data_IF_614331717054
#
_entry.id   IF_614331717054
#
_cell.length_a   1.000
_cell.length_b   1.000
_cell.length_c   1.000
_cell.angle_alpha   90.00
_cell.angle_beta   90.00
_cell.angle_gamma   90.00
#
_symmetry.space_group_name_H-M   'P 1'
#
loop_
_entity.id
_entity.type
_entity.pdbx_description
1 polymer ?
#
# COMPACT_ATOMS: atom_id res chain seq x y z
N UNK A 1 -7.13 -13.62 -22.65
CA UNK A 1 -7.99 -13.63 -21.28
C UNK A 1 -7.12 -13.76 -20.11
N UNK A 2 -7.08 -13.14 -19.49
CA UNK A 2 -6.22 -13.00 -18.00
C UNK A 2 -7.06 -13.16 -17.10
N UNK A 3 -6.92 -14.44 -16.21
CA UNK A 3 -7.64 -14.75 -14.86
C UNK A 3 -7.21 -13.33 -14.02
N UNK A 4 -8.19 -12.95 -13.43
CA UNK A 4 -7.98 -11.56 -12.30
C UNK A 4 -8.04 -12.41 -10.82
N UNK A 5 -6.95 -11.92 -9.88
CA UNK A 5 -6.65 -12.35 -8.68
C UNK A 5 -6.94 -11.11 -7.93
N UNK A 6 -8.07 -11.39 -6.83
CA UNK A 6 -8.08 -9.85 -5.76
C UNK A 6 -7.78 -10.84 -4.52
N UNK A 7 -7.00 -9.78 -3.67
CA UNK A 7 -7.25 -9.78 -2.08
C UNK A 7 -8.49 -9.18 -1.45
N UNK A 8 -8.83 -9.13 -0.48
CA UNK A 8 -9.60 -7.77 0.00
C UNK A 8 -9.38 -8.10 1.75
N UNK A 9 -8.40 -6.23 1.57
CA UNK A 9 -8.64 -5.90 3.06
C UNK A 9 -8.98 -4.49 3.68
N UNK A 10 -9.39 -5.33 5.12
CA UNK A 10 -10.00 -4.08 6.19
C UNK A 10 -8.95 -3.90 6.80
N UNK A 11 -9.12 -2.11 6.66
CA UNK A 11 -8.30 -1.34 7.33
C UNK A 11 -9.42 -0.59 8.36
N UNK A 12 -9.12 -0.63 9.99
CA UNK A 12 -9.38 0.00 11.20
C UNK A 12 -8.56 0.95 11.38
N UNK A 13 -8.71 2.40 12.06
CA UNK A 13 -8.34 3.35 12.24
C UNK A 13 -9.30 3.84 13.48
N UNK A 14 -8.86 3.38 14.76
CA UNK A 14 -9.03 4.21 15.50
C UNK A 14 -8.26 5.59 16.40
N UNK A 15 -8.53 7.12 16.12
CA UNK A 15 -7.50 8.14 16.19
C UNK A 15 -8.12 8.78 17.10
N UNK A 16 -7.41 9.47 18.49
CA UNK A 16 -7.61 10.17 19.02
C UNK A 16 -6.82 11.47 18.53
N UNK A 17 -6.72 12.53 18.16
CA UNK A 17 -6.38 13.51 17.84
C UNK A 17 -5.42 14.40 18.56
N UNK A 18 -4.14 13.36 18.38
CA UNK A 18 -2.58 13.90 18.62
C UNK A 18 -2.01 12.88 17.56
N UNK A 19 -2.40 13.34 16.10
CA UNK A 19 -1.86 12.29 15.03
C UNK A 19 -0.40 12.15 15.31
N UNK A 20 0.32 11.40 16.05
CA UNK A 20 1.27 10.45 16.01
C UNK A 20 1.42 9.14 15.57
N UNK A 21 1.12 8.87 14.31
CA UNK A 21 0.73 7.24 13.64
C UNK A 21 2.28 7.05 13.28
N UNK A 22 2.15 6.02 14.19
CA UNK A 22 3.42 5.51 14.00
C UNK A 22 2.84 3.91 14.00
N UNK A 23 2.92 3.02 12.51
CA UNK A 23 3.68 1.70 12.83
C UNK A 23 2.72 1.63 10.95
N UNK A 24 3.82 1.07 9.69
CA UNK A 24 3.96 0.07 8.86
C UNK A 24 2.41 -0.34 8.63
N UNK A 25 2.01 0.27 7.44
CA UNK A 25 0.81 -0.50 6.15
C UNK A 25 1.79 -1.12 5.63
N UNK A 26 1.10 -2.72 5.61
CA UNK A 26 1.58 -3.78 4.69
C UNK A 26 1.03 -3.19 3.55
N UNK A 27 1.79 -3.16 2.24
CA UNK A 27 1.10 -2.36 1.22
C UNK A 27 -0.07 -3.23 0.45
N UNK A 28 -1.17 -2.28 0.01
CA UNK A 28 -2.58 -2.52 -0.12
C UNK A 28 -2.59 -1.81 -1.56
N UNK A 29 -2.41 -2.56 -2.96
CA UNK A 29 -2.87 -1.10 -3.80
C UNK A 29 -4.41 -0.42 -3.65
N UNK A 30 -4.14 0.62 -3.70
CA UNK A 30 -5.13 1.66 -3.82
C UNK A 30 -5.32 2.31 -5.46
N UNK A 31 -5.72 1.45 -6.06
CA UNK A 31 -6.40 1.58 -7.43
C UNK A 31 -7.53 2.07 -7.31
N UNK A 32 -7.98 3.29 -7.34
CA UNK A 32 -9.20 4.29 -7.07
C UNK A 32 -10.36 3.22 -6.43
N UNK A 33 -10.60 4.02 -4.52
CA UNK A 33 -12.16 3.46 -4.48
C UNK A 33 -12.81 3.66 -5.17
N UNK A 34 -13.79 2.58 -5.44
CA UNK A 34 -14.81 2.39 -5.94
C UNK A 34 -15.51 2.85 -4.47
N UNK A 35 -15.62 4.34 -3.73
CA UNK A 35 -16.12 4.45 -2.90
C UNK A 35 -17.65 3.94 -2.65
N UNK A 36 -18.08 3.02 -2.51
CA UNK A 36 -19.31 2.60 -2.17
C UNK A 36 -19.29 3.36 -0.87
N UNK A 37 -20.28 4.32 -1.06
CA UNK A 37 -20.93 5.10 -0.32
C UNK A 37 -21.73 4.29 0.49
N UNK A 38 -21.98 3.69 1.72
CA UNK A 38 -23.11 2.86 2.51
C UNK A 38 -24.52 4.29 3.07
N UNK A 39 -24.91 4.47 1.82
CA UNK A 39 -26.09 5.06 2.01
C UNK A 39 -26.56 4.83 3.41
N UNK A 40 -26.90 5.68 4.10
CA UNK A 40 -27.44 5.37 5.18
C UNK A 40 -28.66 5.39 5.02
N UNK A 41 -29.50 4.03 5.17
CA UNK A 41 -30.94 3.50 5.12
C UNK A 41 -31.39 3.77 6.08
N UNK A 42 -31.41 5.46 6.41
CA UNK A 42 -32.63 6.17 7.01
C UNK A 42 -33.75 6.08 6.72
N UNK A 43 -34.88 5.31 7.14
CA UNK A 43 -35.99 5.61 6.98
C UNK A 43 -36.77 5.81 5.32
N UNK A 44 -36.56 4.86 4.53
CA UNK A 44 -37.47 4.49 3.18
C UNK A 44 -38.51 4.16 3.38
N UNK A 45 -39.77 4.93 4.03
CA UNK A 45 -41.15 4.58 3.55
C UNK A 45 -41.30 4.78 2.57
N UNK A 46 -41.19 3.66 1.13
CA UNK A 46 -41.44 3.91 -0.21
C UNK A 46 -41.88 2.19 -0.44
N UNK A 47 -43.18 2.71 -1.30
CA UNK A 47 -43.85 1.17 -1.41
C UNK A 47 -43.25 0.05 -2.29
N UNK A 48 -43.14 -0.79 -2.09
CA UNK A 48 -42.74 -2.39 -2.28
C UNK A 48 -43.17 -2.47 -3.62
N UNK A 49 -42.33 -1.97 -4.95
CA UNK A 49 -42.29 -2.57 -5.97
C UNK A 49 -41.38 -3.29 -6.54
N UNK A 50 -41.45 -4.79 -6.23
CA UNK A 50 -40.63 -5.42 -6.75
C UNK A 50 -39.31 -4.99 -6.93
N UNK A 51 -38.61 -5.66 -5.91
CA UNK A 51 -37.16 -6.08 -5.84
C UNK A 51 -37.04 -7.53 -7.02
N UNK A 52 -36.53 -7.16 -8.08
CA UNK A 52 -36.27 -8.35 -8.64
C UNK A 52 -35.38 -9.39 -7.83
N UNK A 53 -35.67 -10.53 -7.41
CA UNK A 53 -34.81 -11.00 -7.07
C UNK A 53 -33.55 -11.77 -8.17
N UNK A 54 -32.44 -10.79 -7.64
CA UNK A 54 -31.23 -10.91 -8.50
C UNK A 54 -30.36 -12.41 -7.15
N UNK A 55 -31.08 -13.59 -8.32
CA UNK A 55 -30.38 -14.67 -7.63
C UNK A 55 -28.81 -14.62 -7.73
N UNK A 56 -28.48 -14.82 -6.72
CA UNK A 56 -26.92 -14.89 -6.91
C UNK A 56 -26.33 -16.31 -7.10
N UNK A 57 -26.46 -16.67 -7.79
CA UNK A 57 -25.68 -17.50 -8.70
C UNK A 57 -25.04 -18.57 -8.78
N UNK A 58 -23.60 -18.27 -7.32
CA UNK A 58 -22.81 -18.38 -7.24
C UNK A 58 -22.32 -17.58 -5.83
N UNK A 59 -21.63 -18.64 -5.37
CA UNK A 59 -21.09 -18.21 -3.66
C UNK A 59 -19.35 -17.90 -4.10
N UNK A 60 -18.73 -17.39 -4.89
CA UNK A 60 -17.28 -17.39 -5.33
C UNK A 60 -16.23 -17.85 -3.84
N UNK A 61 -16.51 -16.88 -2.61
CA UNK A 61 -15.50 -17.26 -1.36
C UNK A 61 -16.38 -16.50 -0.29
N UNK A 62 -16.94 -17.58 0.39
CA UNK A 62 -17.66 -17.43 2.36
C UNK A 62 -16.60 -18.00 3.13
N UNK A 63 -16.39 -17.14 4.53
CA UNK A 63 -15.80 -17.77 5.43
C UNK A 63 -16.59 -16.69 6.67
N UNK A 64 -17.29 -17.61 7.23
CA UNK A 64 -17.81 -17.46 8.65
C UNK A 64 -17.23 -17.43 9.73
N UNK A 65 -15.73 -18.12 9.64
CA UNK A 65 -14.38 -17.90 10.82
C UNK A 65 -15.00 -19.08 11.63
N UNK A 66 -15.74 -20.01 11.39
CA UNK A 66 -16.25 -21.13 12.22
C UNK A 66 -14.84 -22.25 11.77
N UNK A 67 -14.24 -21.88 10.59
CA UNK A 67 -13.16 -22.95 10.77
C UNK A 67 -11.89 -22.66 11.34
N UNK A 68 -11.61 -21.66 11.63
CA UNK A 68 -10.68 -20.70 12.27
C UNK A 68 -10.45 -20.21 11.18
N UNK A 69 -9.23 -19.31 11.36
CA UNK A 69 -8.37 -18.13 10.93
C UNK A 69 -7.80 -18.33 9.87
N UNK A 70 -7.52 -19.43 8.96
CA UNK A 70 -6.73 -20.14 8.04
C UNK A 70 -6.71 -19.34 6.78
N UNK A 71 -5.60 -19.11 6.90
CA UNK A 71 -5.32 -17.50 5.36
C UNK A 71 -5.93 -16.59 5.67
N UNK A 72 -5.76 -15.93 6.48
CA UNK A 72 -6.45 -14.61 7.20
C UNK A 72 -4.88 -13.97 8.03
N UNK A 73 -4.93 -13.24 7.51
CA UNK A 73 -3.59 -12.45 8.18
C UNK A 73 -3.91 -10.94 8.76
N UNK A 74 -3.62 -10.98 10.18
CA UNK A 74 -4.48 -9.59 10.83
C UNK A 74 -3.20 -8.85 12.11
N UNK A 75 -3.73 -7.94 12.08
CA UNK A 75 -2.20 -6.92 12.44
C UNK A 75 -2.65 -7.26 14.47
N UNK A 76 -1.82 -6.87 14.93
CA UNK A 76 -1.89 -6.40 16.78
C UNK A 76 -3.12 -6.07 16.88
N UNK A 77 -4.41 -6.42 18.38
CA UNK A 77 -5.57 -5.86 18.16
C UNK A 77 -6.78 -6.59 17.65
N UNK A 78 -6.27 -7.07 16.64
CA UNK A 78 -7.20 -8.07 16.14
C UNK A 78 -7.60 -9.55 16.68
N UNK A 79 -8.36 -10.26 17.12
CA UNK A 79 -8.72 -11.63 17.73
C UNK A 79 -9.96 -12.30 16.84
N UNK A 80 -9.97 -13.21 17.26
CA UNK A 80 -11.53 -14.33 16.84
C UNK A 80 -12.17 -14.07 18.07
N UNK A 81 -12.74 -13.60 18.60
CA UNK A 81 -14.16 -13.87 19.61
C UNK A 81 -15.06 -14.40 19.43
N UNK A 82 -15.72 -15.51 20.87
CA UNK A 82 -16.71 -16.08 21.11
C UNK A 82 -17.95 -15.35 21.69
N UNK A 83 -17.62 -14.40 22.37
CA UNK A 83 -18.54 -13.14 22.90
C UNK A 83 -19.45 -12.27 21.76
N UNK A 84 -19.67 -12.09 20.83
CA UNK A 84 -20.07 -11.13 19.96
C UNK A 84 -19.73 -12.03 18.71
N UNK A 85 -20.86 -12.47 17.87
CA UNK A 85 -20.63 -13.16 16.26
C UNK A 85 -22.11 -12.78 15.50
N UNK A 86 -21.56 -12.87 14.11
CA UNK A 86 -22.64 -12.59 13.22
C UNK A 86 -22.48 -14.15 12.70
N UNK A 87 -21.66 -15.18 12.24
CA UNK A 87 -21.80 -16.51 12.42
C UNK A 87 -22.47 -17.07 13.86
N UNK A 88 -22.80 -18.22 14.06
CA UNK A 88 -23.23 -19.03 14.84
C UNK A 88 -22.09 -18.87 16.43
N UNK A 89 -21.20 -18.70 16.11
CA UNK A 89 -20.02 -18.68 17.55
C UNK A 89 -18.64 -17.59 16.95
N UNK A 90 -18.32 -17.58 15.91
CA UNK A 90 -16.74 -16.81 15.78
C UNK A 90 -17.11 -15.71 14.78
N UNK A 91 -16.58 -14.82 15.45
CA UNK A 91 -16.35 -13.35 14.41
C UNK A 91 -14.78 -12.58 14.92
N UNK A 92 -13.99 -11.91 13.93
CA UNK A 92 -13.26 -11.00 14.40
C UNK A 92 -13.67 -10.02 15.37
N UNK A 93 -12.40 -9.32 16.45
CA UNK A 93 -12.69 -8.58 16.67
C UNK A 93 -11.52 -7.86 17.24
N UNK A 94 -11.58 -6.71 17.16
CA UNK A 94 -10.88 -5.43 17.62
C UNK A 94 -11.29 -4.68 18.42
N UNK A 95 -11.25 -4.96 19.34
CA UNK A 95 -11.75 -4.00 21.26
C UNK A 95 -11.27 -2.33 21.23
N UNK A 96 -11.72 -2.31 21.93
CA UNK A 96 -12.05 -0.60 21.98
C UNK A 96 -10.94 -0.01 23.36
N UNK A 97 -10.11 -0.69 23.44
CA UNK A 97 -8.94 -0.54 24.31
C UNK A 97 -8.08 -0.43 23.25
N UNK A 98 -7.93 -0.83 22.23
CA UNK A 98 -6.52 -0.35 20.94
C UNK A 98 -6.86 1.07 20.84
N UNK A 99 -6.50 1.95 21.60
CA UNK A 99 -6.52 3.43 21.63
C UNK A 99 -5.08 4.10 20.43
N UNK A 100 -5.69 4.92 19.60
CA UNK A 100 -4.40 6.08 18.71
C UNK A 100 -3.88 4.56 17.42
N UNK A 101 -4.63 3.46 17.13
CA UNK A 101 -4.14 2.25 16.58
C UNK A 101 -4.51 2.10 15.09
N UNK A 102 -3.56 1.84 14.37
CA UNK A 102 -4.40 1.43 13.03
C UNK A 102 -3.94 0.18 12.96
N UNK A 103 -4.72 -0.89 12.53
CA UNK A 103 -4.63 -2.05 11.86
C UNK A 103 -5.71 -2.63 11.84
N UNK A 104 -5.20 -3.76 10.59
CA UNK A 104 -5.57 -4.53 9.31
C UNK A 104 -5.79 -5.77 9.43
N UNK A 105 -7.23 -5.98 9.21
CA UNK A 105 -7.47 -7.79 8.87
C UNK A 105 -7.71 -8.10 7.16
N UNK A 106 -6.84 -8.93 6.56
CA UNK A 106 -6.62 -9.51 5.51
C UNK A 106 -7.01 -10.54 5.01
N UNK A 107 -8.12 -10.85 4.34
CA UNK A 107 -8.57 -12.12 3.48
C UNK A 107 -7.48 -13.15 2.84
N UNK A 108 -7.52 -14.64 2.74
CA UNK A 108 -6.76 -14.80 2.17
C UNK A 108 -7.08 -14.17 0.58
N UNK A 109 -6.23 -14.83 -0.29
CA UNK A 109 -6.06 -14.24 -1.84
C UNK A 109 -7.50 -14.94 -3.05
N UNK A 110 -8.10 -14.36 -3.05
CA UNK A 110 -9.74 -15.35 -3.90
C UNK A 110 -9.20 -14.52 -5.67
N UNK A 111 -9.20 -15.89 -6.01
CA UNK A 111 -9.51 -16.33 -7.65
C UNK A 111 -11.16 -15.28 -8.28
N UNK A 112 -11.34 -14.69 -8.41
CA UNK A 112 -12.25 -13.88 -8.93
C UNK A 112 -13.07 -14.85 -10.39
N UNK A 113 -14.09 -15.32 -10.74
CA UNK A 113 -14.12 -15.79 -12.21
C UNK A 113 -14.11 -14.47 -13.09
N UNK A 114 -14.13 -14.63 -14.15
CA UNK A 114 -14.31 -13.66 -15.89
C UNK A 114 -15.53 -13.35 -16.28
N UNK A 115 -16.00 -12.26 -15.91
CA UNK A 115 -17.28 -11.37 -15.74
C UNK A 115 -17.64 -11.14 -17.53
N UNK A 116 -18.78 -11.30 -17.70
CA UNK A 116 -19.36 -11.33 -18.97
C UNK A 116 -20.04 -10.00 -19.17
N UNK A 117 -18.96 -8.56 -19.70
CA UNK A 117 -19.12 -7.64 -19.80
C UNK A 117 -20.61 -7.22 -20.97
N UNK A 118 -20.56 -8.40 -21.73
CA UNK A 118 -21.82 -8.03 -22.98
C UNK A 118 -23.34 -8.92 -22.12
N UNK A 119 -23.33 -9.58 -21.43
CA UNK A 119 -24.14 -10.23 -20.01
C UNK A 119 -24.44 -9.65 -18.89
N UNK A 120 -24.06 -8.40 -18.76
CA UNK A 120 -24.45 -7.62 -17.94
C UNK A 120 -23.86 -8.26 -16.18
N UNK A 121 -22.82 -9.25 -16.35
CA UNK A 121 -22.09 -9.76 -15.27
C UNK A 121 -21.78 -8.69 -14.31
N UNK A 122 -22.19 -9.49 -12.93
CA UNK A 122 -21.31 -8.69 -11.71
C UNK A 122 -21.49 -8.97 -10.90
N UNK A 123 -20.33 -8.84 -9.83
CA UNK A 123 -19.53 -9.80 -8.76
C UNK A 123 -20.31 -8.59 -7.40
N UNK A 124 -20.73 -9.04 -6.32
CA UNK A 124 -20.69 -8.37 -5.55
C UNK A 124 -20.22 -8.87 -4.14
N UNK A 125 -19.45 -7.73 -3.37
CA UNK A 125 -19.05 -8.56 -2.08
C UNK A 125 -19.75 -7.60 -0.63
N UNK A 126 -20.01 -8.68 0.36
CA UNK A 126 -20.89 -8.58 1.45
C UNK A 126 -20.44 -9.23 2.66
N UNK A 127 -20.53 -8.48 3.58
CA UNK A 127 -20.00 -8.82 4.90
C UNK A 127 -21.21 -8.21 6.27
N UNK A 128 -20.37 -8.89 7.13
CA UNK A 128 -21.50 -8.35 8.16
C UNK A 128 -20.56 -7.42 8.97
N UNK A 129 -21.02 -6.43 9.20
CA UNK A 129 -20.15 -5.51 10.30
C UNK A 129 -21.10 -5.11 11.78
N UNK A 130 -20.49 -5.32 12.56
CA UNK A 130 -20.75 -5.26 14.05
C UNK A 130 -19.98 -3.61 14.64
N UNK A 131 -20.04 -2.66 14.40
CA UNK A 131 -19.61 -1.55 14.97
C UNK A 131 -20.21 -0.50 15.23
N UNK A 132 -19.88 -0.29 16.88
CA UNK A 132 -20.55 0.40 17.86
C UNK A 132 -19.11 1.71 18.00
N UNK A 133 -19.19 2.86 17.47
CA UNK A 133 -18.40 3.89 17.65
C UNK A 133 -19.17 4.74 18.69
N UNK A 134 -18.93 4.10 19.87
CA UNK A 134 -19.43 5.30 21.12
C UNK A 134 -18.13 6.78 20.41
N UNK A 135 -18.82 7.89 21.18
CA UNK A 135 -17.90 9.31 20.73
C UNK A 135 -16.65 8.85 22.34
N UNK A 136 -15.89 8.62 21.95
CA UNK A 136 -15.22 7.38 23.07
C UNK A 136 -13.47 8.57 23.30
N UNK A 137 -13.44 9.79 22.70
CA UNK A 137 -12.56 10.35 23.37
C UNK A 137 -12.56 10.90 25.02
N UNK A 138 -14.40 10.87 24.84
CA UNK A 138 -15.07 11.35 26.12
C UNK A 138 -14.74 12.93 26.49
N UNK A 139 -14.78 13.41 25.34
CA UNK A 139 -14.63 14.95 25.64
C UNK A 139 -16.24 15.28 25.06
N UNK A 140 -17.12 14.84 24.47
CA UNK A 140 -18.20 15.01 24.32
C UNK A 140 -19.00 15.88 23.89
N UNK A 141 -17.64 16.79 22.60
CA UNK A 141 -17.57 17.47 21.84
C UNK A 141 -19.21 16.89 20.34
N UNK A 142 -19.34 15.51 20.18
CA UNK A 142 -20.15 14.83 19.57
C UNK A 142 -19.71 14.47 18.07
N UNK A 143 -18.72 14.62 17.73
CA UNK A 143 -18.06 14.40 16.83
C UNK A 143 -17.65 12.49 16.14
N UNK A 144 -17.16 11.86 15.10
CA UNK A 144 -16.62 10.88 14.82
C UNK A 144 -15.21 10.77 14.99
N UNK A 145 -14.55 10.19 15.67
CA UNK A 145 -13.59 10.24 15.68
C UNK A 145 -12.49 8.45 15.31
N UNK A 146 -13.69 7.95 15.67
CA UNK A 146 -13.63 6.09 14.97
C UNK A 146 -14.15 6.01 13.14
N UNK A 147 -12.82 5.53 13.08
CA UNK A 147 -13.00 5.01 11.16
C UNK A 147 -12.79 3.67 10.99
N UNK A 148 -13.68 2.96 10.23
CA UNK A 148 -13.27 1.90 9.20
C UNK A 148 -13.35 2.51 7.95
N UNK A 149 -12.57 1.36 7.34
CA UNK A 149 -12.52 1.51 5.42
C UNK A 149 -12.31 0.11 4.91
N UNK A 150 -12.81 0.22 3.96
CA UNK A 150 -12.69 -1.97 3.60
C UNK A 150 -11.94 -1.30 1.66
N UNK A 151 -10.81 -1.88 1.49
CA UNK A 151 -10.60 -1.61 0.47
C UNK A 151 -10.23 -3.16 -0.08
N UNK A 152 -10.29 -3.31 -1.85
CA UNK A 152 -10.26 -4.38 -2.51
C UNK A 152 -9.16 -4.45 -3.43
N UNK A 153 -8.00 -5.56 -3.26
CA UNK A 153 -6.95 -4.89 -4.45
C UNK A 153 -7.07 -6.03 -4.99
N UNK A 154 -6.61 -5.49 -6.33
CA UNK A 154 -6.49 -6.58 -7.64
C UNK A 154 -4.87 -6.63 -7.50
N UNK A 155 -4.67 -8.23 -7.40
CA UNK A 155 -3.32 -8.97 -6.95
C UNK A 155 -2.80 -9.32 -8.36
N UNK A 156 -3.95 -9.26 -9.52
CA UNK A 156 -3.26 -9.39 -10.91
C UNK A 156 -2.29 -7.89 -11.46
N UNK A 157 -2.73 -7.08 -11.03
CA UNK A 157 -1.81 -5.54 -11.27
C UNK A 157 -1.42 -5.35 -10.40
N UNK A 158 -0.24 -5.58 -10.40
CA UNK A 158 0.95 -4.79 -9.03
C UNK A 158 1.37 -3.84 -9.73
N UNK A 159 1.08 -2.32 -9.72
CA UNK A 159 1.54 -1.25 -10.25
C UNK A 159 3.34 -1.32 -10.37
N UNK A 160 4.46 -1.84 -9.96
CA UNK A 160 5.26 -2.60 -9.90
C UNK A 160 5.17 -3.74 -11.18
N UNK A 161 5.58 -3.32 -12.27
CA UNK A 161 5.88 -3.99 -13.33
C UNK A 161 7.14 -4.08 -14.40
N UNK A 162 7.39 -4.83 -15.24
CA UNK A 162 8.66 -4.77 -16.29
C UNK A 162 7.60 -3.64 -17.57
N UNK A 163 7.99 -2.75 -18.02
CA UNK A 163 7.38 -2.45 -19.19
C UNK A 163 8.26 -1.70 -20.20
N UNK A 164 8.16 -1.71 -21.51
CA UNK A 164 9.02 -0.83 -22.72
C UNK A 164 8.33 0.97 -22.27
N UNK A 165 7.58 1.26 -21.28
CA UNK A 165 7.36 2.61 -21.76
C UNK A 165 8.04 3.60 -21.23
N UNK A 166 8.65 4.61 -21.47
CA UNK A 166 9.69 5.24 -20.93
C UNK A 166 11.28 4.73 -20.57
N UNK A 167 11.14 3.28 -21.26
CA UNK A 167 12.24 2.18 -20.42
C UNK A 167 13.63 2.83 -20.75
N UNK A 168 14.64 2.79 -20.17
CA UNK A 168 16.14 2.63 -19.99
C UNK A 168 16.74 2.27 -21.77
N UNK A 169 16.34 0.77 -21.27
CA UNK A 169 17.17 -0.03 -22.46
C UNK A 169 16.28 -1.29 -22.88
N UNK A 170 15.04 -1.57 -23.50
CA UNK A 170 14.13 -2.39 -23.75
C UNK A 170 12.96 -2.50 -22.78
N UNK A 171 13.46 -3.78 -21.50
CA UNK A 171 12.01 -3.02 -20.91
C UNK A 171 12.40 -2.70 -19.33
N UNK A 172 11.95 -2.25 -18.51
CA UNK A 172 12.81 -1.61 -17.04
C UNK A 172 11.66 -1.77 -16.48
N UNK A 173 12.07 -1.79 -14.99
CA UNK A 173 10.88 -1.88 -14.21
C UNK A 173 9.96 -0.39 -13.65
N UNK A 174 8.81 -0.65 -13.96
CA UNK A 174 8.27 0.47 -13.65
C UNK A 174 7.35 0.59 -12.12
N UNK A 175 7.48 1.42 -11.73
CA UNK A 175 5.98 2.00 -10.60
C UNK A 175 4.70 2.55 -11.62
N UNK A 176 3.72 1.89 -11.88
CA UNK A 176 2.67 2.70 -13.00
C UNK A 176 1.69 1.72 -13.28
N UNK A 177 0.82 2.39 -13.50
CA UNK A 177 -0.37 1.59 -14.55
C UNK A 177 -0.46 1.90 -16.14
N UNK A 178 -0.24 1.18 -16.62
CA UNK A 178 -0.79 0.71 -18.42
C UNK A 178 -1.88 1.87 -18.30
N UNK A 179 -2.96 1.65 -17.88
CA UNK A 179 -4.48 2.15 -18.78
C UNK A 179 -3.89 3.93 -18.15
N UNK A 180 -3.61 3.94 -16.83
CA UNK A 180 -3.27 5.40 -16.76
C UNK A 180 -2.04 6.06 -17.22
N UNK A 181 -1.03 5.29 -17.79
CA UNK A 181 0.06 5.95 -17.73
C UNK A 181 0.99 6.12 -17.21
N UNK A 182 0.44 6.28 -15.97
CA UNK A 182 0.92 6.47 -14.56
C UNK A 182 0.71 6.39 -13.49
N UNK A 183 0.59 6.83 -12.15
CA UNK A 183 -0.05 6.72 -11.14
C UNK A 183 -1.00 7.69 -10.48
N UNK A 184 -1.64 7.11 -9.33
CA UNK A 184 -2.88 7.13 -8.48
C UNK A 184 -2.63 7.82 -7.23
N UNK A 185 -3.71 8.08 -6.98
CA UNK A 185 -3.67 9.26 -5.39
C UNK A 185 -3.85 7.70 -4.24
N UNK A 186 -3.12 7.89 -3.37
CA UNK A 186 -2.85 7.22 -2.16
C UNK A 186 -2.11 5.86 -2.49
N UNK A 187 -0.66 5.39 -3.62
CA UNK A 187 -0.70 4.36 -3.64
C UNK A 187 0.41 4.95 -2.34
N UNK A 188 1.35 3.26 -1.97
CA UNK A 188 2.06 2.56 -1.08
C UNK A 188 2.39 1.61 -1.83
N UNK A 189 3.66 1.01 -2.30
CA UNK A 189 3.95 0.23 -3.45
C UNK A 189 5.68 0.01 -3.34
N UNK A 190 5.91 -1.26 -3.33
CA UNK A 190 7.09 -1.80 -3.20
C UNK A 190 7.76 -2.73 -4.28
N UNK A 191 8.57 -2.67 -4.62
CA UNK A 191 9.30 -4.00 -5.40
C UNK A 191 10.28 -4.72 -4.73
N UNK A 192 10.82 -5.23 -4.27
CA UNK A 192 11.63 -6.01 -3.24
C UNK A 192 12.42 -7.03 -3.79
N UNK A 193 13.88 -7.17 -3.77
CA UNK A 193 14.81 -7.97 -4.53
C UNK A 193 14.46 -9.66 -3.73
N UNK A 194 15.09 -10.82 -4.35
CA UNK A 194 15.13 -11.29 -3.50
C UNK A 194 16.59 -11.41 -2.12
N UNK A 195 16.41 -12.36 -1.50
CA UNK A 195 17.63 -12.39 -0.63
C UNK A 195 18.57 -12.73 -1.07
N UNK A 196 19.49 -11.38 -0.67
CA UNK A 196 21.12 -11.18 -1.43
C UNK A 196 22.00 -11.55 -0.19
N UNK A 197 22.84 -12.76 0.12
CA UNK A 197 24.13 -12.24 1.11
C UNK A 197 24.83 -11.34 0.71
N UNK A 198 25.16 -10.53 1.32
CA UNK A 198 26.22 -9.68 1.47
C UNK A 198 27.75 -10.50 1.58
N UNK A 199 28.50 -10.21 1.17
CA UNK A 199 30.07 -11.03 1.21
C UNK A 199 30.38 -10.16 2.45
N UNK A 200 31.32 -10.81 3.31
CA UNK A 200 31.83 -10.36 3.98
C UNK A 200 32.93 -9.67 4.57
N UNK A 201 33.15 -9.82 2.91
CA UNK A 201 34.84 -8.80 2.69
C UNK A 201 34.98 -8.22 0.95
N UNK A 202 35.34 -7.10 1.05
CA UNK A 202 35.57 -6.23 -0.05
C UNK A 202 34.14 -5.18 0.20
N UNK A 203 34.40 -4.44 -0.69
CA UNK A 203 33.54 -2.98 -0.81
C UNK A 203 31.96 -3.74 -1.79
N UNK A 204 30.66 -3.49 -1.40
CA UNK A 204 30.06 -3.60 -1.86
C UNK A 204 28.81 -2.71 -1.97
N UNK A 205 28.44 -2.49 -3.00
CA UNK A 205 27.60 -1.81 -3.29
C UNK A 205 26.41 -1.71 -4.39
N UNK A 206 25.29 -1.05 -4.12
CA UNK A 206 23.93 -1.62 -4.97
C UNK A 206 24.02 0.05 -5.96
N UNK A 207 23.68 -0.47 -7.26
CA UNK A 207 23.99 0.30 -8.16
C UNK A 207 22.42 0.39 -9.05
N UNK A 208 22.11 0.99 -9.86
CA UNK A 208 20.72 1.10 -10.77
C UNK A 208 20.73 2.55 -11.36
N UNK A 209 19.90 2.63 -12.74
CA UNK A 209 19.19 3.70 -13.47
C UNK A 209 18.23 3.96 -12.89
N UNK A 210 18.10 5.16 -12.80
CA UNK A 210 16.76 5.55 -12.26
C UNK A 210 16.29 6.76 -13.32
N UNK A 211 14.73 6.88 -12.96
CA UNK A 211 13.94 7.93 -13.79
C UNK A 211 12.89 8.17 -13.26
N UNK A 212 12.25 9.53 -12.93
CA UNK A 212 11.24 9.40 -12.05
C UNK A 212 10.09 11.14 -12.16
N UNK A 213 8.92 10.66 -12.36
CA UNK A 213 7.94 11.95 -12.74
C UNK A 213 7.10 11.89 -11.62
N UNK A 214 7.53 12.53 -10.54
CA UNK A 214 6.88 12.63 -9.20
C UNK A 214 6.07 13.62 -9.15
N UNK A 215 4.63 13.85 -8.38
CA UNK A 215 4.55 15.29 -7.98
C UNK A 215 4.87 16.12 -7.07
N UNK A 216 5.69 17.09 -7.70
CA UNK A 216 6.54 18.25 -6.72
C UNK A 216 6.28 18.80 -5.78
N UNK A 217 6.95 18.94 -4.84
CA UNK A 217 6.65 19.98 -3.68
C UNK A 217 7.21 21.22 -4.00
N UNK A 218 6.47 22.30 -3.81
CA UNK A 218 6.71 23.74 -3.79
C UNK A 218 6.53 24.67 -2.83
N UNK A 219 7.73 25.31 -2.45
CA UNK A 219 7.40 26.33 -0.86
C UNK A 219 8.51 25.41 0.25
N UNK A 220 7.99 26.62 1.48
CA UNK A 220 8.53 26.08 2.38
C UNK A 220 7.93 24.88 2.95
N UNK A 221 8.61 24.17 4.56
CA UNK A 221 7.82 23.28 5.12
C UNK A 221 6.24 23.55 5.85
N UNK A 222 5.72 22.95 5.33
CA UNK A 222 4.21 22.62 6.51
C UNK A 222 3.81 22.10 7.14
N UNK A 223 3.41 22.45 8.42
CA UNK A 223 3.02 21.55 9.58
C UNK A 223 1.61 20.76 8.98
N UNK A 224 1.45 19.42 8.71
CA UNK A 224 0.18 18.96 8.54
C UNK A 224 0.19 17.98 10.02
N UNK A 225 -0.68 18.27 10.56
CA UNK A 225 -1.01 17.71 11.82
C UNK A 225 0.10 16.76 13.09
N UNK A 226 1.20 17.93 13.06
CA UNK A 226 1.92 17.92 14.14
C UNK A 226 3.90 17.49 13.27
N UNK A 227 3.56 17.57 11.67
CA UNK A 227 4.45 16.67 11.04
C UNK A 227 4.94 18.50 10.25
N UNK A 228 6.47 18.34 10.01
CA UNK A 228 6.72 19.43 9.10
C UNK A 228 7.29 18.83 7.86
N UNK A 229 6.17 18.53 7.03
CA UNK A 229 6.12 17.98 6.01
C UNK A 229 7.05 19.20 4.70
N UNK A 230 7.82 18.54 3.70
CA UNK A 230 8.71 18.87 2.67
C UNK A 230 8.34 18.32 1.39
N UNK A 231 7.73 17.56 1.01
CA UNK A 231 8.04 16.86 0.35
C UNK A 231 6.41 16.23 -0.31
N UNK A 232 6.10 15.93 -1.19
CA UNK A 232 4.42 15.40 -1.39
C UNK A 232 4.20 14.21 -1.72
N UNK A 233 4.44 13.82 -2.59
CA UNK A 233 4.83 12.06 -3.52
C UNK A 233 6.08 11.87 -3.48
N UNK A 234 6.94 10.41 -3.05
CA UNK A 234 8.21 10.63 -3.26
C UNK A 234 8.53 8.89 -3.66
N UNK A 235 9.65 8.47 -4.01
CA UNK A 235 9.86 7.05 -3.85
C UNK A 235 11.76 7.42 -3.26
N UNK A 236 11.76 5.55 -2.36
CA UNK A 236 13.19 5.97 -1.81
C UNK A 236 13.20 4.19 -1.90
N UNK A 237 14.99 4.15 -1.63
CA UNK A 237 15.36 2.99 -1.09
C UNK A 237 15.84 2.54 0.15
N UNK A 238 15.32 1.51 0.40
CA UNK A 238 15.24 0.47 1.79
C UNK A 238 16.00 -0.63 1.63
N UNK A 239 16.03 -1.53 2.93
CA UNK A 239 16.64 -2.46 2.79
C UNK A 239 16.05 -3.08 4.54
N UNK A 240 16.18 -4.80 4.12
CA UNK A 240 15.83 -5.76 5.72
C UNK A 240 16.38 -6.22 5.67
N UNK A 241 17.18 -6.26 7.13
CA UNK A 241 18.01 -7.39 7.59
C UNK A 241 17.33 -8.46 8.12
N UNK A 242 16.15 -8.59 8.14
CA UNK A 242 15.32 -9.86 9.26
C UNK A 242 14.30 -10.59 8.38
N UNK A 243 14.33 -10.58 7.06
CA UNK A 243 13.65 -11.36 6.22
C UNK A 243 11.98 -9.97 5.52
N UNK A 244 12.34 -9.45 5.96
CA UNK A 244 11.23 -8.56 5.15
C UNK A 244 10.14 -7.98 6.37
N UNK A 245 10.78 -8.37 7.75
CA UNK A 245 9.82 -7.96 8.99
C UNK A 245 10.20 -6.15 9.39
N UNK A 246 10.88 -5.85 9.41
CA UNK A 246 11.32 -4.41 9.46
C UNK A 246 12.23 -3.98 8.13
N UNK A 247 12.13 -2.83 8.35
CA UNK A 247 13.11 -2.03 7.08
C UNK A 247 13.79 -0.63 7.14
N UNK A 248 14.72 -0.09 6.81
CA UNK A 248 15.30 1.16 6.94
C UNK A 248 15.22 1.90 5.78
N UNK A 249 15.03 3.26 5.08
CA UNK A 249 15.46 3.76 4.49
C UNK A 249 17.10 3.55 4.13
N UNK A 250 17.90 3.83 2.87
CA UNK A 250 19.35 3.72 3.22
C UNK A 250 19.51 5.24 2.08
N UNK A 251 20.81 5.83 2.46
CA UNK A 251 20.91 6.90 2.05
C UNK A 251 22.23 7.04 0.80
N UNK A 252 21.70 7.12 -0.58
CA UNK A 252 22.77 6.66 -1.77
C UNK A 252 22.64 8.31 -2.48
N UNK A 253 23.40 8.20 -4.10
CA UNK A 253 23.76 9.08 -4.81
C UNK A 253 22.76 9.05 -5.40
N UNK A 254 21.78 9.97 -6.35
CA UNK A 254 21.75 11.37 -5.58
C UNK A 254 20.83 11.41 -4.01
N UNK A 255 20.71 12.43 -3.53
CA UNK A 255 20.46 12.44 -2.45
C UNK A 255 19.15 12.68 -2.93
N UNK A 256 18.40 12.11 -1.66
CA UNK A 256 16.64 12.58 -1.53
C UNK A 256 16.71 13.49 -2.06
N UNK A 257 15.37 13.97 -2.30
CA UNK A 257 15.29 15.83 -2.66
C UNK A 257 14.53 16.35 -1.32
N UNK A 258 13.49 15.73 -0.39
CA UNK A 258 12.59 15.74 0.15
C UNK A 258 13.42 14.75 1.80
N UNK A 259 13.26 15.66 2.86
CA UNK A 259 13.52 14.83 4.46
C UNK A 259 12.05 14.15 5.22
N UNK A 260 11.23 14.55 3.99
CA UNK A 260 10.10 14.30 5.03
C UNK A 260 8.34 14.60 3.93
N UNK A 261 7.93 12.68 3.73
CA UNK A 261 6.76 13.37 2.17
C UNK A 261 5.40 12.79 2.72
N UNK A 262 4.77 13.81 2.08
CA UNK A 262 3.26 13.46 2.70
C UNK A 262 2.55 12.09 2.18
N UNK A 263 2.83 11.87 0.97
CA UNK A 263 2.37 10.62 0.94
C UNK A 263 2.98 8.84 1.59
N UNK A 264 4.11 9.01 2.16
CA UNK A 264 4.55 8.44 3.26
C UNK A 264 3.43 8.37 4.23
N UNK A 265 3.33 9.78 5.17
CA UNK A 265 2.58 9.78 6.13
C UNK A 265 1.00 9.88 6.23
N UNK A 266 0.58 10.00 4.63
CA UNK A 266 -1.23 9.69 4.73
C UNK A 266 -0.81 8.10 4.62
N UNK A 267 -0.20 7.49 3.87
CA UNK A 267 -0.02 5.99 4.19
C UNK A 267 0.48 5.92 5.33
N UNK A 268 0.34 5.98 6.49
CA UNK A 268 0.87 5.64 7.69
C UNK A 268 2.32 5.09 8.14
N UNK A 269 3.13 5.72 7.05
CA UNK A 269 4.50 5.66 7.43
C UNK A 269 4.74 6.99 8.63
N UNK A 270 6.29 6.84 8.95
CA UNK A 270 6.48 8.02 10.27
C UNK A 270 6.82 9.40 8.68
N UNK A 271 6.32 10.35 9.47
CA UNK A 271 6.59 11.67 8.80
C UNK A 271 8.13 12.37 8.70
N UNK A 272 9.09 11.40 8.94
CA UNK A 272 10.64 11.34 8.76
C UNK A 272 10.93 10.67 8.24
N UNK A 273 9.73 9.81 7.19
CA UNK A 273 10.73 9.02 5.80
C UNK A 273 10.68 10.34 4.38
N UNK A 274 12.17 9.59 4.08
CA UNK A 274 12.39 10.85 3.18
C UNK A 274 11.77 9.75 1.34
N UNK A 275 12.43 10.82 0.34
CA UNK A 275 12.76 10.68 -0.93
C UNK A 275 12.77 11.29 -2.19
N UNK A 276 13.03 10.68 -2.90
CA UNK A 276 13.03 11.79 -4.29
C UNK A 276 11.61 11.97 -5.23
N UNK A 277 11.13 13.13 -4.85
CA UNK A 277 9.66 13.70 -5.70
C UNK A 277 10.17 14.91 -6.45
N UNK A 278 9.05 15.27 -7.28
CA UNK A 278 9.27 16.34 -8.93
C UNK A 278 9.80 15.66 -9.95
N UNK A 279 10.71 15.78 -10.72
CA UNK A 279 10.97 15.57 -12.04
C UNK A 279 12.42 15.57 -11.80
N UNK A 280 12.51 14.25 -12.34
CA UNK A 280 14.08 13.67 -12.53
C UNK A 280 14.78 14.52 -13.57
N UNK A 281 15.62 14.41 -14.00
CA UNK A 281 16.47 15.09 -14.97
C UNK A 281 16.82 14.09 -16.17
N UNK A 282 15.93 12.82 -16.68
CA UNK A 282 15.97 12.37 -17.44
C UNK A 282 16.70 10.30 -16.57
N UNK A 283 16.99 10.14 -17.34
CA UNK A 283 17.78 8.30 -16.64
C UNK A 283 19.06 8.68 -16.11
N UNK A 284 19.21 8.76 -14.74
CA UNK A 284 20.28 9.27 -14.08
C UNK A 284 21.10 7.71 -13.75
N UNK A 285 22.33 7.81 -13.12
CA UNK A 285 22.65 6.96 -12.12
C UNK A 285 22.67 6.71 -10.42
N UNK A 286 22.16 6.10 -9.99
CA UNK A 286 21.84 5.90 -8.33
C UNK A 286 22.97 4.76 -7.54
N UNK A 287 23.66 5.21 -6.67
CA UNK A 287 24.58 4.12 -6.07
C UNK A 287 24.17 4.57 -4.05
N UNK A 288 24.60 3.35 -4.11
CA UNK A 288 24.37 3.38 -2.72
C UNK A 288 25.12 1.98 -1.64
N UNK A 289 25.99 2.66 -0.36
CA UNK A 289 26.99 1.29 0.25
C UNK A 289 26.42 0.69 1.08
N UNK A 290 26.65 -0.57 0.94
CA UNK A 290 25.96 -1.73 1.83
C UNK A 290 27.29 -2.00 2.59
N UNK A 291 28.58 -1.61 2.26
CA UNK A 291 29.52 -2.64 3.79
C UNK A 291 28.94 -2.68 4.72
N UNK A 292 28.21 -1.92 5.56
CA UNK A 292 27.27 -1.77 6.73
C UNK A 292 26.61 -3.09 6.84
N UNK A 293 26.72 -4.07 5.73
CA UNK A 293 25.78 -5.13 6.27
C UNK A 293 26.24 -6.32 5.79
N UNK A 294 27.59 -6.38 5.65
CA UNK A 294 28.97 -7.40 5.45
C UNK A 294 28.66 -8.19 6.73
N UNK A 295 28.60 -9.60 5.37
CA UNK A 295 28.03 -11.19 6.11
C UNK A 295 26.73 -10.97 6.82
N UNK A 296 25.61 -10.05 6.28
CA UNK A 296 24.11 -10.66 6.86
C UNK A 296 23.43 -10.87 5.20
N UNK A 297 22.42 -11.44 5.53
CA UNK A 297 20.92 -11.50 4.40
C UNK A 297 20.51 -10.33 4.65
N UNK A 298 20.35 -10.07 2.88
CA UNK A 298 19.37 -8.39 2.83
C UNK A 298 18.26 -8.79 1.99
N UNK A 299 17.19 -7.59 2.53
CA UNK A 299 16.33 -7.59 1.21
C UNK A 299 16.30 -6.18 0.97
N UNK A 300 16.54 -5.32 -0.41
CA UNK A 300 16.60 -4.21 -0.89
C UNK A 300 14.97 -4.21 -1.23
N UNK A 301 14.52 -2.74 -0.97
CA UNK A 301 13.31 -2.49 -1.39
C UNK A 301 13.18 -1.09 -2.32
N UNK A 302 12.65 -1.16 -3.62
CA UNK A 302 12.04 0.64 -4.05
C UNK A 302 10.58 0.64 -3.90
N UNK A 303 10.50 1.72 -3.11
CA UNK A 303 9.43 2.06 -2.35
C UNK A 303 8.98 3.01 -3.27
N UNK A 304 7.60 3.42 -3.53
CA UNK A 304 6.76 4.61 -4.10
C UNK A 304 5.73 5.10 -3.05
N UNK A 305 5.23 6.25 -2.64
CA UNK A 305 4.10 6.43 -1.78
C UNK A 305 3.78 7.98 -2.62
N UNK A 306 2.17 8.06 -2.84
CA UNK A 306 1.80 8.79 -3.28
C UNK A 306 0.52 9.54 -2.15
N UNK A 307 0.24 10.77 -2.04
CA UNK A 307 -0.28 11.06 -1.18
C UNK A 307 -1.71 11.51 -1.79
N UNK A 308 -3.16 11.64 -1.26
CA UNK A 308 -4.29 11.19 -1.56
C UNK A 308 -5.45 12.42 -2.18
N UNK A 309 -4.26 13.39 -3.34
CA UNK A 309 -4.09 14.73 -3.69
C UNK A 309 -4.24 14.68 -5.40
N UNK A 310 -3.01 14.60 -5.66
CA UNK A 310 -2.43 14.65 -6.88
C UNK A 310 -1.84 14.21 -7.53
N UNK A 311 -2.40 13.32 -8.45
CA UNK A 311 -1.67 12.78 -9.67
C UNK A 311 -1.89 12.78 -11.48
N UNK A 312 -1.40 11.47 -11.97
CA UNK A 312 -1.82 11.42 -13.62
C UNK A 312 -2.75 12.07 -13.94
N UNK A 313 -3.89 11.71 -13.23
CA UNK A 313 -4.92 12.63 -13.73
C UNK A 313 -5.28 13.59 -14.05
N UNK A 314 -4.18 14.83 -12.34
CA UNK A 314 -4.59 15.74 -12.35
C UNK A 314 -2.99 16.76 -13.16
N UNK A 315 -2.35 15.69 -13.58
CA UNK A 315 -1.16 16.49 -14.77
C UNK A 315 -0.38 14.78 -15.28
N UNK A 316 -0.86 14.98 -16.53
CA UNK A 316 -0.96 13.64 -17.38
C UNK A 316 0.95 13.25 -17.25
N UNK A 317 1.77 14.45 -17.25
CA UNK A 317 3.40 14.29 -16.84
C UNK A 317 4.08 13.42 -15.77
N UNK A 318 2.95 13.26 -14.90
CA UNK A 318 2.88 12.66 -13.82
C UNK A 318 3.18 11.25 -14.28
N UNK A 319 4.66 10.35 -14.19
CA UNK A 319 4.14 9.22 -14.69
C UNK A 319 5.26 8.06 -14.05
N UNK A 320 5.10 8.61 -12.27
CA UNK A 320 5.72 7.55 -11.66
C UNK A 320 7.18 7.27 -11.48
N UNK A 321 7.27 6.31 -10.83
CA UNK A 321 8.82 5.69 -10.50
C UNK A 321 9.43 4.53 -11.76
N UNK A 322 10.69 4.73 -12.46
CA UNK A 322 11.38 3.99 -13.19
C UNK A 322 13.18 3.25 -12.25
N UNK A 323 13.16 2.26 -12.90
CA UNK A 323 14.44 1.49 -12.19
C UNK A 323 14.91 0.63 -13.28
N UNK A 324 16.22 0.86 -13.81
CA UNK A 324 16.72 -0.04 -14.44
C UNK A 324 17.80 -0.43 -14.29
N UNK A 325 18.98 -1.52 -14.83
CA UNK A 325 20.14 -2.28 -14.33
C UNK A 325 20.33 -2.03 -13.01
N UNK A 326 19.51 -2.57 -11.98
CA UNK A 326 19.67 -2.87 -10.84
C UNK A 326 21.07 -3.83 -10.81
N UNK A 327 22.18 -3.26 -9.77
CA UNK A 327 23.25 -4.34 -9.59
C UNK A 327 23.54 -4.63 -8.38
N UNK A 328 23.83 -5.25 -7.90
CA UNK A 328 24.64 -5.42 -6.70
C UNK A 328 25.88 -6.21 -6.53
N UNK A 329 27.00 -5.03 -6.72
CA UNK A 329 28.62 -5.47 -6.61
C UNK A 329 29.64 -5.99 -5.83
N UNK A 330 30.53 -6.35 -5.52
CA UNK A 330 31.64 -6.77 -4.26
C UNK A 330 32.48 -6.51 -5.08
N UNK A 331 33.94 -6.05 -4.87
CA UNK A 331 35.15 -6.10 -5.22
C UNK A 331 35.84 -7.21 -5.46
N UNK A 332 35.48 -8.06 -4.49
CA UNK A 332 36.07 -9.15 -3.99
C UNK A 332 35.71 -10.09 -4.83
N UNK A 333 33.83 -10.52 -4.78
CA UNK A 333 32.92 -11.65 -5.44
C UNK A 333 32.54 -11.29 -6.73
N UNK A 334 32.74 -10.22 -7.47
CA UNK A 334 32.14 -9.73 -8.10
C UNK A 334 30.64 -9.72 -8.12
N UNK A 335 29.50 -9.93 -9.27
CA UNK A 335 28.01 -9.56 -8.80
C UNK A 335 27.53 -10.21 -8.17
N UNK A 336 26.47 -9.97 -7.22
CA UNK A 336 26.00 -10.59 -6.37
C UNK A 336 24.71 -10.74 -6.64
N UNK A 337 23.91 -9.56 -7.24
CA UNK A 337 22.49 -9.74 -7.79
C UNK A 337 22.69 -8.92 -9.37
N UNK A 338 21.76 -9.57 -10.12
CA UNK A 338 21.65 -8.29 -11.36
C UNK A 338 20.30 -8.19 -11.81
N UNK A 339 19.75 -7.50 -11.90
CA UNK A 339 18.09 -7.44 -12.65
C UNK A 339 17.86 -6.19 -13.74
N UNK A 340 17.12 -5.86 -14.54
CA UNK A 340 16.58 -4.94 -15.80
C UNK A 340 15.20 -4.87 -15.62
#
# INVERSE_FOLDING_TARGET
MKRITKALIFLTAISLVFVTVSAEKRSVIRQESLVLQADRDSGWQGITENRSSDRDTTTIYFDDLESGTSGWSFETGWELTEESSSSPTHSFNIDDDNYATVSSLITPVVTLPEIDAEENESIHFSFDLWCNFPDFDGDGDNSLEDYYSVDVADMSTTPWHTSNFNAFEGNSWWCGDELLNGYSNGWLQFLDSPEISIPTSGNTTLTFKMQYMIEIYEGGPQDISGCLINGWDAANVRISTDGGSTWEFIMGSPSYSYSSCYGWFYNGESCSTPGWGGYGNGWEDANFDLDGYAGESVILRFAFGSDPAWATQDEPGLIGFFVDDISVDNTNSGNVLFDN
#
